data_IF_179548342508
#
_entry.id   IF_179548342508
#
_cell.length_a   1.000
_cell.length_b   1.000
_cell.length_c   1.000
_cell.angle_alpha   90.00
_cell.angle_beta   90.00
_cell.angle_gamma   90.00
#
_symmetry.space_group_name_H-M   'P 1'
#
loop_
_entity.id
_entity.type
_entity.pdbx_description
1 polymer ?
#
# COMPACT_ATOMS: atom_id res chain seq x y z
N UNK A 1 7.12 -16.90 27.16
CA UNK A 1 6.17 -17.92 25.85
C UNK A 1 5.41 -17.92 26.45
N UNK A 2 4.00 -16.89 25.56
CA UNK A 2 2.60 -16.79 26.14
C UNK A 2 2.28 -18.21 26.27
N UNK A 3 1.98 -19.36 27.73
CA UNK A 3 1.40 -20.03 27.87
C UNK A 3 -0.34 -20.52 27.28
N UNK A 4 -0.20 -20.66 25.95
CA UNK A 4 -1.21 -21.29 25.31
C UNK A 4 -1.26 -22.84 24.94
N UNK A 5 -2.22 -23.93 24.96
CA UNK A 5 -2.30 -25.19 24.92
C UNK A 5 -1.44 -25.37 23.29
N UNK A 6 -0.59 -26.47 23.51
CA UNK A 6 0.31 -26.69 22.13
C UNK A 6 -0.84 -27.04 21.16
N UNK A 7 -1.92 -27.77 21.61
CA UNK A 7 -2.96 -28.06 20.40
C UNK A 7 -3.39 -26.75 19.49
N UNK A 8 -3.17 -25.97 20.26
CA UNK A 8 -4.04 -24.47 19.74
C UNK A 8 -3.37 -23.58 18.82
N UNK A 9 -1.78 -23.85 18.67
CA UNK A 9 -0.75 -22.92 17.72
C UNK A 9 -0.94 -23.55 16.42
N UNK A 10 -0.96 -24.85 15.73
CA UNK A 10 -1.18 -25.63 15.07
C UNK A 10 -2.61 -24.93 14.32
N UNK A 11 -3.56 -24.38 14.50
CA UNK A 11 -4.21 -23.98 14.35
C UNK A 11 -4.38 -22.04 14.12
N UNK A 12 -3.66 -21.32 15.02
CA UNK A 12 -3.41 -20.50 15.15
C UNK A 12 -2.19 -19.83 13.86
N UNK A 13 -0.93 -20.56 13.67
CA UNK A 13 0.20 -20.52 12.75
C UNK A 13 -0.32 -20.52 11.39
N UNK A 14 -1.38 -21.46 10.59
CA UNK A 14 -1.91 -21.13 9.87
C UNK A 14 -2.23 -19.40 9.28
N UNK A 15 -3.40 -19.37 9.76
CA UNK A 15 -4.21 -17.68 10.04
C UNK A 15 -3.28 -16.83 9.82
N UNK A 16 -2.44 -16.84 10.99
CA UNK A 16 -0.88 -15.48 11.11
C UNK A 16 -0.02 -15.82 9.70
N UNK A 17 -0.16 -17.05 9.27
CA UNK A 17 1.37 -16.65 8.45
C UNK A 17 0.31 -16.42 7.30
N UNK A 18 -0.59 -16.84 6.62
CA UNK A 18 -1.57 -16.16 5.58
C UNK A 18 -2.19 -14.38 5.36
N UNK A 19 -1.97 -14.48 7.32
CA UNK A 19 -2.15 -13.13 7.47
C UNK A 19 -0.94 -11.96 6.59
N UNK A 20 0.49 -13.21 7.17
CA UNK A 20 1.30 -11.99 7.03
C UNK A 20 2.17 -12.23 5.80
N UNK A 21 1.58 -12.95 4.60
CA UNK A 21 1.63 -13.26 3.08
C UNK A 21 0.53 -12.28 2.74
N UNK A 22 -0.05 -11.60 3.43
CA UNK A 22 -1.14 -10.95 2.99
C UNK A 22 -0.54 -9.26 2.51
N UNK A 23 -0.04 -9.24 4.23
CA UNK A 23 0.71 -8.21 4.78
C UNK A 23 2.14 -7.81 4.28
N UNK A 24 2.66 -9.20 3.41
CA UNK A 24 3.66 -8.43 3.01
C UNK A 24 3.58 -8.19 1.37
N UNK A 25 2.54 -9.06 0.71
CA UNK A 25 2.28 -8.75 -0.15
C UNK A 25 1.23 -7.47 -0.24
N UNK A 26 1.07 -6.71 0.70
CA UNK A 26 0.20 -5.60 0.39
C UNK A 26 0.78 -4.72 -0.60
N UNK A 27 2.51 -4.64 -0.69
CA UNK A 27 2.91 -4.10 -2.19
C UNK A 27 2.64 -4.54 -3.31
N UNK A 28 2.38 -5.67 -3.36
CA UNK A 28 1.76 -6.47 -4.83
C UNK A 28 0.08 -6.51 -4.80
N UNK A 29 -0.17 -6.17 -3.66
CA UNK A 29 -1.55 -5.63 -3.89
C UNK A 29 -1.85 -4.60 -4.34
N UNK A 30 -1.02 -3.65 -4.29
CA UNK A 30 -1.41 -1.85 -4.12
C UNK A 30 -0.53 -1.52 -5.54
N UNK A 31 0.22 -2.58 -5.85
CA UNK A 31 1.12 -2.25 -6.86
C UNK A 31 0.71 -3.59 -8.50
N UNK A 32 0.30 -4.57 -8.08
CA UNK A 32 0.05 -5.28 -9.16
C UNK A 32 -1.10 -5.41 -9.38
N UNK A 33 -1.67 -5.63 -10.88
CA UNK A 33 -2.64 -5.68 -11.46
C UNK A 33 -3.54 -6.73 -10.90
N UNK A 34 -2.89 -8.15 -11.09
CA UNK A 34 -3.87 -9.73 -11.08
C UNK A 34 -4.09 -9.75 -9.33
N UNK A 35 -3.42 -9.26 -8.10
CA UNK A 35 -3.47 -9.52 -6.73
C UNK A 35 -4.22 -8.40 -6.04
N UNK A 36 -5.09 -7.81 -6.74
CA UNK A 36 -5.94 -6.93 -6.76
C UNK A 36 -7.26 -7.22 -6.84
N UNK A 37 -8.04 -6.60 -5.29
CA UNK A 37 -9.28 -7.22 -5.20
C UNK A 37 -10.36 -6.31 -6.44
N UNK A 38 -11.37 -7.60 -7.05
CA UNK A 38 -12.03 -7.31 -8.10
C UNK A 38 -13.34 -6.44 -7.99
N UNK A 39 -13.53 -5.04 -8.51
CA UNK A 39 -14.27 -4.00 -8.09
C UNK A 39 -15.63 -4.60 -8.11
N UNK A 40 -16.38 -5.44 -9.08
CA UNK A 40 -17.16 -5.92 -9.35
C UNK A 40 -17.61 -7.14 -8.30
N UNK A 41 -17.02 -7.53 -7.82
CA UNK A 41 -16.78 -8.69 -6.63
C UNK A 41 -15.75 -8.92 -5.77
N UNK A 42 -16.14 -8.43 -4.51
CA UNK A 42 -14.80 -8.28 -3.90
C UNK A 42 -14.46 -9.50 -2.83
N UNK A 43 -15.37 -10.61 -3.68
CA UNK A 43 -14.80 -11.87 -3.16
C UNK A 43 -13.88 -12.96 -4.06
N UNK A 44 -13.29 -12.00 -4.84
CA UNK A 44 -12.51 -12.99 -5.75
C UNK A 44 -10.89 -11.63 -6.11
N UNK A 45 -10.35 -12.01 -6.47
CA UNK A 45 -8.34 -10.77 -7.63
C UNK A 45 -8.98 -11.13 -8.56
N UNK A 46 -8.90 -9.96 -9.01
CA UNK A 46 -8.68 -9.51 -10.58
C UNK A 46 -8.20 -10.92 -11.65
N UNK A 47 -7.01 -11.40 -10.95
CA UNK A 47 -6.58 -12.79 -11.55
C UNK A 47 -7.70 -14.12 -11.82
N UNK A 48 -8.41 -14.45 -10.50
CA UNK A 48 -10.01 -15.40 -10.54
C UNK A 48 -10.26 -15.32 -11.27
N UNK A 49 -11.10 -13.85 -11.13
CA UNK A 49 -11.86 -12.99 -12.06
C UNK A 49 -11.31 -13.57 -13.99
N UNK A 50 -10.19 -13.23 -14.33
CA UNK A 50 -9.68 -13.29 -16.08
C UNK A 50 -9.77 -14.69 -15.72
N UNK A 51 -9.27 -15.64 -14.99
CA UNK A 51 -9.36 -17.00 -14.97
C UNK A 51 -10.46 -17.85 -15.61
N UNK A 52 -11.47 -17.23 -14.34
CA UNK A 52 -13.10 -17.76 -15.13
C UNK A 52 -13.60 -17.43 -16.06
N UNK A 53 -12.75 -16.51 -16.81
CA UNK A 53 -13.30 -15.71 -18.29
C UNK A 53 -12.54 -16.17 -19.50
N UNK A 54 -11.23 -17.50 -18.70
CA UNK A 54 -10.45 -17.71 -20.07
C UNK A 54 -9.21 -16.63 -20.80
N UNK A 55 -9.50 -15.70 -20.31
CA UNK A 55 -8.63 -14.65 -20.50
C UNK A 55 -7.22 -14.13 -20.16
N UNK A 56 -6.24 -13.95 -20.67
CA UNK A 56 -5.11 -12.96 -20.11
C UNK A 56 -5.18 -11.47 -20.09
N UNK A 57 -4.12 -11.09 -19.49
CA UNK A 57 -3.82 -9.63 -19.73
C UNK A 57 -2.35 -9.62 -20.64
N UNK A 58 -2.39 -9.00 -21.50
CA UNK A 58 -1.00 -8.94 -22.25
C UNK A 58 0.06 -7.34 -21.77
N UNK A 59 -0.42 -6.60 -21.20
CA UNK A 59 0.01 -5.56 -20.63
C UNK A 59 -0.92 -4.45 -19.61
N UNK A 60 -0.17 -4.10 -19.12
CA UNK A 60 -0.55 -2.81 -17.98
C UNK A 60 0.62 -1.65 -17.88
N UNK A 61 -0.32 -0.48 -17.44
CA UNK A 61 0.93 0.42 -17.18
C UNK A 61 0.05 1.78 -16.18
N UNK A 62 0.52 1.29 -14.81
CA UNK A 62 -0.54 2.12 -13.97
C UNK A 62 0.89 3.85 -13.88
N UNK A 63 -0.06 4.76 -14.07
CA UNK A 63 0.45 6.09 -13.59
C UNK A 63 -0.24 6.71 -12.49
N UNK A 64 0.58 7.34 -11.50
CA UNK A 64 0.43 7.74 -9.74
C UNK A 64 0.93 9.64 -10.86
N UNK A 65 0.11 10.48 -10.14
CA UNK A 65 0.43 11.97 -9.77
C UNK A 65 1.80 12.36 -9.05
N UNK A 66 3.15 12.36 -9.72
CA UNK A 66 4.43 13.01 -9.29
C UNK A 66 5.05 11.87 -8.92
N UNK A 67 4.92 10.90 -9.74
CA UNK A 67 5.69 9.79 -10.02
C UNK A 67 7.18 10.12 -10.52
N UNK A 68 8.12 9.70 -10.30
CA UNK A 68 9.53 10.32 -10.57
C UNK A 68 9.40 12.04 -10.24
N UNK A 69 9.00 12.31 -9.67
CA UNK A 69 9.03 14.22 -9.06
C UNK A 69 9.41 13.89 -7.18
N UNK A 70 10.30 14.34 -7.21
CA UNK A 70 11.06 14.49 -6.22
C UNK A 70 10.02 15.75 -5.03
N UNK A 71 9.53 14.99 -4.03
CA UNK A 71 8.47 16.06 -3.39
C UNK A 71 9.26 17.13 -2.15
N UNK A 72 9.29 18.47 -3.13
CA UNK A 72 10.31 19.41 -2.51
C UNK A 72 9.55 19.62 -1.25
N UNK A 73 10.62 19.21 -0.12
CA UNK A 73 10.70 19.55 1.90
C UNK A 73 10.09 21.04 2.07
N UNK A 74 9.49 22.09 1.75
CA UNK A 74 8.89 22.89 2.22
C UNK A 74 8.62 22.53 3.76
N UNK A 75 10.30 23.22 4.70
CA UNK A 75 9.66 23.82 5.80
C UNK A 75 8.94 25.30 5.77
N UNK A 76 7.85 24.90 6.24
CA UNK A 76 6.73 26.32 6.84
C UNK A 76 7.46 26.82 8.32
N UNK A 77 7.61 26.51 8.91
CA UNK A 77 8.26 26.69 10.05
C UNK A 77 9.21 28.11 9.56
N UNK A 78 10.32 27.52 9.31
CA UNK A 78 11.54 28.28 8.08
C UNK A 78 10.42 29.48 7.55
N UNK A 79 9.80 29.13 6.52
CA UNK A 79 9.37 30.34 5.64
C UNK A 79 8.33 31.24 6.64
N UNK A 80 7.60 30.91 7.40
CA UNK A 80 7.26 31.73 8.96
C UNK A 80 8.00 32.69 9.40
N UNK A 81 9.52 31.84 9.94
CA UNK A 81 10.26 32.77 10.07
C UNK A 81 11.11 33.54 9.88
N UNK A 82 11.49 33.56 8.24
CA UNK A 82 12.16 34.52 7.63
C UNK A 82 10.29 35.06 7.23
N UNK A 83 9.97 35.39 7.32
CA UNK A 83 8.46 36.57 6.96
C UNK A 83 8.87 37.36 7.69
N UNK A 84 8.50 36.80 9.22
CA UNK A 84 8.28 37.63 10.54
C UNK A 84 9.53 38.25 10.98
N UNK A 85 11.24 37.97 10.20
CA UNK A 85 11.96 38.59 10.28
C UNK A 85 12.33 39.67 9.47
N UNK A 86 11.85 39.46 8.39
CA UNK A 86 11.71 40.45 7.39
C UNK A 86 10.76 41.83 7.80
N UNK A 87 9.65 41.50 8.33
CA UNK A 87 8.71 42.36 9.04
C UNK A 87 9.25 43.30 9.98
N UNK A 88 9.94 42.66 10.84
CA UNK A 88 10.48 43.42 11.74
C UNK A 88 12.05 44.57 11.79
N UNK A 89 12.57 43.99 10.73
CA UNK A 89 13.91 43.92 10.62
C UNK A 89 13.89 45.28 9.44
N UNK A 90 13.04 46.10 9.09
CA UNK A 90 13.04 47.13 8.19
C UNK A 90 12.58 48.55 9.17
N UNK A 91 13.21 48.98 9.73
CA UNK A 91 13.24 50.48 10.48
C UNK A 91 14.46 50.34 11.38
#
# INVERSE_FOLDING_TARGET
>A
AEGKPEKIWDKIIPGKMDRFMLDNTKVDQAYTLLAQVYIMDDSKTVEAFLESQGVTIASFTRFEVGDGIEKAANDFESEVAATMAAALGQN
#
